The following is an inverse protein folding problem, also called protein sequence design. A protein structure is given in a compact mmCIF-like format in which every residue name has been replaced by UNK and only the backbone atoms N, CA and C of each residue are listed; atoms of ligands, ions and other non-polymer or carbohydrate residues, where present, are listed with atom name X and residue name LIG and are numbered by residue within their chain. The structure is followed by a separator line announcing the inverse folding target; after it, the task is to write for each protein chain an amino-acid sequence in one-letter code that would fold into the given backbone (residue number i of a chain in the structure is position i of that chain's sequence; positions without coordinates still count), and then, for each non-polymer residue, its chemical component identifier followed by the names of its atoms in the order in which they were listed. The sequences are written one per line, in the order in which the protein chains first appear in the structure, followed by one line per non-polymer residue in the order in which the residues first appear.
data_IF_638497305048
#
_entry.id   IF_638497305048
#
_cell.length_a   1.000
_cell.length_b   1.000
_cell.length_c   1.000
_cell.angle_alpha   90.00
_cell.angle_beta   90.00
_cell.angle_gamma   90.00
#
_symmetry.space_group_name_H-M   'P 1'
#
loop_
_entity.id
_entity.type
_entity.pdbx_description
1 polymer ?
#
# COMPACT_ATOMS: atom_id res chain seq x y z
N UNK A 1 -14.43 8.87 4.75
CA UNK A 1 -15.07 9.68 3.51
C UNK A 1 -14.42 10.90 2.94
N UNK A 2 -13.07 10.59 2.84
CA UNK A 2 -12.37 11.78 2.46
C UNK A 2 -11.13 11.26 1.51
N UNK A 3 -11.21 9.86 1.26
CA UNK A 3 -10.33 9.18 0.62
C UNK A 3 -9.64 8.93 -0.42
N UNK A 4 -10.80 10.20 -1.44
CA UNK A 4 -10.79 10.32 -2.84
C UNK A 4 -9.12 11.77 -3.60
N UNK A 5 -9.22 12.28 -2.28
CA UNK A 5 -8.70 13.83 -2.34
C UNK A 5 -7.43 13.92 -1.25
N UNK A 6 -7.51 12.54 -0.87
CA UNK A 6 -6.11 12.81 0.15
C UNK A 6 -4.73 13.36 -0.46
N UNK A 7 -3.96 12.70 -1.26
CA UNK A 7 -2.84 13.40 -2.39
C UNK A 7 -2.71 14.65 -2.35
N UNK A 8 -3.85 15.17 -2.74
CA UNK A 8 -4.34 17.09 -2.30
C UNK A 8 -4.47 17.49 -1.26
N UNK A 9 -5.14 16.82 -0.37
CA UNK A 9 -5.20 17.62 0.69
C UNK A 9 -3.84 17.56 1.75
N UNK A 10 -3.15 16.31 1.55
CA UNK A 10 -1.72 16.82 2.12
C UNK A 10 -0.96 18.23 1.92
N UNK A 11 -1.23 18.24 0.61
CA UNK A 11 -0.58 19.81 -0.05
C UNK A 11 -1.60 20.95 0.63
N UNK A 12 -2.37 21.09 1.57
CA UNK A 12 -3.61 21.88 1.69
C UNK A 12 -2.88 22.63 3.29
N UNK A 13 -3.00 24.28 3.60
CA UNK A 13 -2.01 25.00 4.09
C UNK A 13 -2.55 24.33 5.41
N UNK A 14 -1.57 24.58 6.58
CA UNK A 14 -1.79 24.24 8.00
C UNK A 14 -2.97 24.65 8.67
N UNK A 15 -3.75 26.20 8.34
CA UNK A 15 -4.89 26.70 8.42
C UNK A 15 -5.89 25.77 7.86
N UNK A 16 -6.39 24.81 7.43
CA UNK A 16 -7.12 24.22 6.54
C UNK A 16 -7.47 23.40 6.81
N UNK A 17 -6.36 22.61 7.55
CA UNK A 17 -6.37 20.84 7.58
C UNK A 17 -6.27 21.33 9.15
N UNK A 18 -6.34 22.58 9.85
CA UNK A 18 -7.08 22.38 11.62
C UNK A 18 -8.11 22.68 11.58
N UNK A 19 -8.45 23.18 10.06
CA UNK A 19 -10.36 23.52 10.60
C UNK A 19 -11.00 22.20 9.64
N UNK A 20 -10.66 21.43 9.11
CA UNK A 20 -11.04 20.13 8.73
C UNK A 20 -10.69 18.95 10.43
N UNK A 21 -9.85 18.83 11.03
CA UNK A 21 -9.32 18.42 12.25
C UNK A 21 -10.55 18.71 13.42
N UNK A 22 -10.81 20.01 13.65
CA UNK A 22 -12.39 20.39 14.33
C UNK A 22 -13.15 20.32 13.45
N UNK A 23 -13.59 19.62 12.38
CA UNK A 23 -14.95 19.16 12.03
C UNK A 23 -15.02 17.38 12.37
N UNK A 24 -13.95 17.12 12.12
CA UNK A 24 -13.82 15.81 12.33
C UNK A 24 -13.73 15.14 13.90
N UNK A 25 -13.08 16.14 14.89
CA UNK A 25 -13.33 15.87 16.33
C UNK A 25 -14.71 16.11 16.93
N UNK A 26 -15.52 17.10 16.18
CA UNK A 26 -16.41 17.44 16.52
C UNK A 26 -17.85 16.44 15.87
N UNK A 27 -17.35 15.68 14.66
CA UNK A 27 -18.47 14.34 14.45
C UNK A 27 -17.97 13.11 15.44
N UNK A 28 -16.59 13.20 15.66
CA UNK A 28 -16.50 12.47 16.54
C UNK A 28 -16.78 12.04 17.82
N UNK A 29 -17.26 12.93 18.76
CA UNK A 29 -18.20 13.51 19.55
C UNK A 29 -19.22 13.05 19.38
N UNK A 30 -19.93 13.83 18.56
CA UNK A 30 -21.23 13.29 18.45
C UNK A 30 -21.76 11.70 17.92
N UNK A 31 -20.73 11.34 17.22
CA UNK A 31 -20.86 9.66 17.00
C UNK A 31 -20.77 8.83 18.30
N UNK A 32 -19.76 8.90 18.83
CA UNK A 32 -20.21 8.36 20.37
C UNK A 32 -20.37 9.17 21.08
N UNK A 33 -21.65 10.12 21.45
CA UNK A 33 -21.95 10.80 22.65
C UNK A 33 -21.23 11.10 23.72
N UNK A 34 -19.85 11.78 23.46
CA UNK A 34 -18.75 12.33 23.87
C UNK A 34 -19.39 13.60 24.50
N UNK A 35 -18.97 13.65 25.92
CA UNK A 35 -18.74 15.36 26.07
C UNK A 35 -18.30 15.92 25.57
N UNK A 36 -18.54 17.62 25.29
CA UNK A 36 -17.99 18.52 24.29
C UNK A 36 -16.23 18.70 25.00
N UNK A 37 -15.75 18.64 26.47
CA UNK A 37 -14.80 18.90 26.96
C UNK A 37 -14.06 17.51 26.87
N UNK A 38 -14.03 16.18 26.52
CA UNK A 38 -13.93 15.00 26.95
C UNK A 38 -12.24 15.00 25.47
N UNK A 39 -11.09 14.57 26.10
CA UNK A 39 -9.80 14.70 25.54
C UNK A 39 -9.65 14.18 24.13
N UNK A 40 -9.18 14.90 23.44
CA UNK A 40 -9.01 13.99 21.69
C UNK A 40 -8.41 12.86 21.66
N UNK A 41 -7.29 12.53 22.39
CA UNK A 41 -6.73 10.92 22.51
C UNK A 41 -7.31 9.83 22.71
N UNK A 42 -8.29 10.78 23.94
CA UNK A 42 -9.62 9.06 24.45
C UNK A 42 -10.65 8.89 23.32
N UNK A 43 -10.82 9.92 22.52
CA UNK A 43 -11.99 9.77 21.74
C UNK A 43 -11.50 8.96 20.27
N UNK A 44 -10.30 9.16 20.20
CA UNK A 44 -9.37 8.03 18.84
C UNK A 44 -9.59 6.61 19.07
N UNK A 45 -8.99 6.74 21.04
CA UNK A 45 -9.04 5.43 21.16
C UNK A 45 -10.29 4.45 21.55
N UNK A 46 -11.28 5.25 22.14
CA UNK A 46 -12.60 4.97 21.83
C UNK A 46 -13.57 4.19 20.75
N UNK A 47 -13.44 5.39 19.85
CA UNK A 47 -13.86 5.32 18.31
C UNK A 47 -13.12 4.05 17.67
N UNK A 48 -11.61 3.92 18.00
CA UNK A 48 -10.55 2.83 16.89
C UNK A 48 -10.35 3.33 15.82
N UNK A 49 -10.71 4.86 15.47
CA UNK A 49 -10.48 5.48 14.41
C UNK A 49 -9.30 6.32 14.39
N UNK A 50 -8.54 6.64 13.66
CA UNK A 50 -7.09 7.07 13.52
C UNK A 50 -7.23 8.61 13.35
N UNK A 51 -6.00 9.46 13.89
CA UNK A 51 -6.67 11.13 12.89
C UNK A 51 -6.37 11.53 11.79
N UNK A 52 -6.91 12.24 11.66
CA UNK A 52 -6.95 12.65 9.94
C UNK A 52 -5.82 12.68 9.57
N UNK A 53 -5.09 13.43 10.38
CA UNK A 53 -3.43 13.11 9.50
C UNK A 53 -2.79 12.17 9.29
N UNK A 54 -2.40 10.98 10.20
CA UNK A 54 -2.64 9.80 10.28
C UNK A 54 -3.31 9.25 8.84
N UNK A 55 -4.29 9.07 8.79
CA UNK A 55 -5.21 8.80 7.78
C UNK A 55 -4.74 9.39 6.24
N UNK A 56 -4.13 10.64 6.15
CA UNK A 56 -3.55 11.25 5.17
C UNK A 56 -2.47 10.82 5.12
N UNK A 57 -1.30 10.64 5.88
CA UNK A 57 -0.01 10.18 5.20
C UNK A 57 -0.22 9.26 4.76
N UNK A 58 -0.82 7.62 6.25
CA UNK A 58 -0.80 6.58 5.32
C UNK A 58 -1.50 6.52 4.00
N UNK A 59 -2.72 7.45 2.95
CA UNK A 59 -2.67 7.02 2.21
C UNK A 59 -1.53 7.65 0.95
N UNK A 60 -1.48 9.11 1.40
CA UNK A 60 -0.15 9.38 0.59
C UNK A 60 1.17 8.77 0.41
N UNK A 61 1.36 7.66 1.17
CA UNK A 61 2.29 7.19 1.48
C UNK A 61 2.40 5.73 0.21
N UNK A 62 0.64 4.74 0.35
CA UNK A 62 0.59 4.19 0.17
C UNK A 62 0.54 4.68 -1.62
N UNK A 63 -0.16 5.73 -2.13
CA UNK A 63 -0.23 6.34 -3.41
C UNK A 63 1.61 6.53 -3.92
N UNK A 64 2.18 6.92 -2.94
CA UNK A 64 3.88 7.08 -3.29
C UNK A 64 4.30 5.73 -3.33
N UNK A 65 4.51 4.75 -2.60
CA UNK A 65 4.83 2.98 -2.84
C UNK A 65 4.35 2.76 -4.56
N UNK A 66 2.99 3.53 -4.60
CA UNK A 66 1.98 2.33 -5.89
C UNK A 66 3.31 3.39 -7.09
N UNK A 67 3.54 4.12 -6.85
CA UNK A 67 3.88 4.77 -8.14
C UNK A 67 5.50 4.47 -8.03
N UNK A 68 5.83 4.29 -7.13
CA UNK A 68 7.41 3.75 -7.01
C UNK A 68 7.57 1.69 -7.55
N UNK A 69 6.68 1.53 -7.17
CA UNK A 69 6.38 0.12 -7.83
C UNK A 69 6.00 -0.36 -10.06
N UNK A 70 5.61 1.26 -9.97
CA UNK A 70 5.18 1.25 -11.55
C UNK A 70 6.06 1.81 -12.38
N UNK A 71 6.91 0.95 -13.45
CA UNK A 71 8.13 1.63 -13.70
C UNK A 71 7.79 2.72 -15.26
N UNK A 72 7.02 2.77 -15.18
CA UNK A 72 6.56 3.45 -16.55
C UNK A 72 5.48 4.75 -16.31
N UNK A 73 5.37 4.88 -14.90
CA UNK A 73 4.78 5.95 -13.94
C UNK A 73 5.03 7.13 -14.50
N UNK A 74 4.64 8.12 -15.15
CA UNK A 74 5.01 9.40 -15.55
C UNK A 74 5.73 10.61 -14.09
N UNK A 75 5.12 10.49 -12.97
CA UNK A 75 5.58 10.87 -11.67
C UNK A 75 6.66 10.08 -11.09
N UNK A 76 7.16 8.90 -11.90
CA UNK A 76 8.46 7.80 -10.69
C UNK A 76 9.62 8.77 -11.04
N UNK A 77 10.09 9.28 -12.14
CA UNK A 77 11.27 10.50 -12.51
C UNK A 77 11.34 11.48 -11.37
N UNK A 78 10.29 12.75 -11.50
CA UNK A 78 9.56 13.55 -10.62
C UNK A 78 10.09 13.23 -8.86
N UNK A 79 9.45 11.84 -8.77
CA UNK A 79 9.96 11.72 -7.17
C UNK A 79 10.89 11.17 -6.84
N UNK A 80 11.54 10.58 -7.73
CA UNK A 80 13.22 10.06 -7.24
C UNK A 80 14.25 11.39 -7.82
N UNK A 81 13.67 12.20 -8.38
CA UNK A 81 14.90 13.60 -8.49
C UNK A 81 14.83 14.18 -7.58
N UNK A 82 15.86 14.29 -6.53
CA UNK A 82 16.33 15.09 -5.55
C UNK A 82 16.51 16.71 -5.36
N UNK A 83 16.88 16.70 -7.45
CA UNK A 83 17.49 18.56 -7.26
C UNK A 83 16.75 19.50 -6.96
N UNK A 84 15.16 19.08 -6.59
CA UNK A 84 14.11 20.08 -6.11
C UNK A 84 14.51 20.41 -5.24
N UNK A 85 14.56 19.50 -4.41
CA UNK A 85 14.71 20.08 -2.74
C UNK A 85 15.67 20.95 -2.02
N UNK A 86 16.24 21.19 -2.72
CA UNK A 86 17.72 22.42 -2.66
C UNK A 86 16.79 24.02 -2.73
N UNK A 87 15.45 24.04 -3.46
CA UNK A 87 14.82 25.19 -4.26
C UNK A 87 13.75 25.55 -2.91
N UNK A 88 12.94 23.74 -2.38
CA UNK A 88 12.43 23.78 -1.43
C UNK A 88 13.10 24.40 -0.10
N UNK A 89 13.90 23.81 0.32
CA UNK A 89 14.73 24.06 1.50
C UNK A 89 15.38 25.36 1.88
N UNK A 90 15.23 26.00 0.77
CA UNK A 90 15.72 27.22 0.56
C UNK A 90 14.39 28.42 0.71
N UNK A 91 13.37 28.10 0.99
CA UNK A 91 11.88 28.55 1.14
C UNK A 91 11.16 27.80 1.91
N UNK A 92 11.19 27.51 3.27
CA UNK A 92 10.39 27.08 4.27
C UNK A 92 8.93 27.28 4.24
N UNK A 93 8.39 28.53 3.62
CA UNK A 93 6.97 28.54 3.66
C UNK A 93 6.27 28.67 2.54
N UNK A 94 6.89 27.69 1.63
CA UNK A 94 6.47 27.07 0.30
C UNK A 94 6.13 25.90 1.20
N UNK A 95 4.45 25.34 0.59
CA UNK A 95 4.46 24.22 0.97
C UNK A 95 4.74 23.13 0.02
N UNK A 96 6.14 22.22 -0.04
CA UNK A 96 6.85 21.37 -0.12
C UNK A 96 5.91 20.33 -1.16
N UNK A 97 6.95 20.00 -2.29
CA UNK A 97 6.35 18.91 -3.18
C UNK A 97 6.13 17.65 -2.57
N UNK A 98 5.22 17.11 -3.53
CA UNK A 98 4.64 15.38 -2.95
C UNK A 98 5.80 14.60 -2.26
N UNK A 99 6.72 14.42 -3.46
CA UNK A 99 7.94 13.94 -2.68
C UNK A 99 8.85 14.19 -1.86
N UNK A 100 9.14 15.18 -1.46
CA UNK A 100 9.79 15.53 -0.52
C UNK A 100 8.84 15.44 0.91
N UNK A 101 7.67 15.49 0.91
CA UNK A 101 7.07 15.25 1.76
C UNK A 101 6.89 13.92 2.29
N UNK A 102 6.42 12.98 1.22
CA UNK A 102 6.71 11.62 1.60
C UNK A 102 8.50 11.02 1.88
N UNK A 103 8.95 11.87 1.79
CA UNK A 103 10.69 11.39 2.38
C UNK A 103 10.42 11.94 3.45
N UNK A 104 10.27 12.93 3.98
CA UNK A 104 10.23 13.53 5.10
C UNK A 104 8.98 12.84 6.38
N UNK A 105 7.99 12.28 5.89
CA UNK A 105 7.07 10.95 6.28
C UNK A 105 7.63 9.74 6.48
N UNK A 106 8.97 9.30 5.93
CA UNK A 106 9.85 7.98 5.70
C UNK A 106 11.13 8.73 6.43
N UNK A 107 11.43 8.15 7.92
CA UNK A 107 12.22 8.16 8.73
C UNK A 107 13.48 7.13 8.05
N UNK A 108 14.64 7.32 8.09
CA UNK A 108 15.55 6.57 7.41
C UNK A 108 15.27 5.01 7.52
N UNK A 109 14.65 4.37 8.52
CA UNK A 109 14.02 3.20 8.81
C UNK A 109 13.76 2.55 7.04
N UNK A 110 12.99 3.31 6.17
CA UNK A 110 12.93 2.58 4.89
C UNK A 110 13.62 2.57 3.83
N UNK A 111 14.96 2.97 3.77
CA UNK A 111 15.61 3.31 3.15
C UNK A 111 16.00 1.88 2.31
N UNK A 112 15.87 0.78 2.84
CA UNK A 112 16.22 -0.47 2.71
C UNK A 112 14.81 -1.20 2.07
N UNK A 113 13.68 -0.59 1.52
CA UNK A 113 12.59 -0.68 1.17
C UNK A 113 12.66 -0.99 -0.10
N UNK A 114 12.94 -2.34 -0.63
CA UNK A 114 13.17 -2.50 -1.99
C UNK A 114 11.02 -2.61 -2.07
N UNK A 115 10.82 -1.86 -3.26
CA UNK A 115 10.00 -1.44 -4.07
C UNK A 115 9.80 -2.38 -5.04
N UNK A 116 9.44 -4.06 -4.91
CA UNK A 116 8.73 -4.74 -5.98
C UNK A 116 8.20 -3.85 -7.20
N UNK A 117 8.48 -4.22 -8.30
CA UNK A 117 7.41 -3.91 -9.95
C UNK A 117 6.78 -4.48 -9.66
N UNK A 118 5.16 -4.29 -9.58
CA UNK A 118 4.62 -5.25 -10.03
C UNK A 118 4.25 -4.80 -11.60
N UNK A 119 4.45 -5.97 -12.41
CA UNK A 119 3.68 -5.89 -13.35
C UNK A 119 2.19 -6.48 -13.20
N UNK A 120 1.42 -5.73 -12.75
CA UNK A 120 0.15 -6.15 -13.04
C UNK A 120 -0.24 -5.90 -14.10
N UNK A 121 -0.45 -7.39 -14.67
CA UNK A 121 -1.48 -8.27 -15.71
C UNK A 121 -2.19 -6.94 -16.52
N UNK A 122 -1.96 -6.72 -17.61
CA UNK A 122 -2.47 -5.53 -18.27
C UNK A 122 -3.99 -5.99 -18.81
N UNK A 123 -4.62 -7.26 -18.14
CA UNK A 123 -6.18 -7.56 -18.51
C UNK A 123 -6.86 -6.90 -17.06
N UNK A 124 -7.79 -6.39 -17.08
CA UNK A 124 -8.92 -5.85 -16.62
C UNK A 124 -9.28 -7.71 -15.72
N UNK A 125 -9.56 -7.52 -13.90
CA UNK A 125 -9.72 -8.60 -13.21
C UNK A 125 -10.70 -9.61 -13.34
N UNK A 126 -11.73 -8.91 -14.55
CA UNK A 126 -12.94 -9.46 -15.10
C UNK A 126 -12.59 -9.92 -16.64
N UNK A 127 -11.52 -10.53 -16.83
CA UNK A 127 -11.20 -10.99 -18.18
C UNK A 127 -10.86 -12.07 -17.79
N UNK A 128 -11.18 -13.81 -18.30
CA UNK A 128 -10.75 -14.93 -17.66
C UNK A 128 -9.55 -14.74 -18.42
N UNK A 129 -8.71 -15.19 -17.50
CA UNK A 129 -7.01 -15.32 -17.94
C UNK A 129 -7.60 -16.79 -18.63
N UNK A 130 -6.94 -16.75 -19.72
CA UNK A 130 -6.70 -17.98 -20.29
C UNK A 130 -5.71 -19.29 -19.65
N UNK A 131 -5.77 -18.96 -17.98
CA UNK A 131 -4.53 -19.83 -17.58
C UNK A 131 -4.78 -21.29 -18.06
N UNK A 132 -3.71 -21.68 -19.27
CA UNK A 132 -3.56 -22.71 -19.42
C UNK A 132 -2.38 -23.66 -18.16
N UNK A 133 -3.45 -24.37 -17.51
CA UNK A 133 -2.91 -25.44 -16.36
C UNK A 133 -2.04 -26.32 -16.69
N UNK A 134 -0.76 -26.67 -16.51
CA UNK A 134 -0.31 -28.13 -16.91
C UNK A 134 -0.55 -28.69 -15.85
N UNK A 135 -1.25 -29.81 -15.77
CA UNK A 135 -1.58 -31.21 -15.09
C UNK A 135 -0.96 -31.95 -14.83
N UNK A 136 0.11 -32.21 -14.48
CA UNK A 136 1.27 -33.36 -14.26
C UNK A 136 1.09 -34.34 -13.81
N UNK A 137 -0.52 -34.55 -12.75
CA UNK A 137 -0.96 -35.33 -12.24
C UNK A 137 -2.40 -35.72 -12.71
N UNK A 138 -2.55 -35.00 -13.38
CA UNK A 138 -4.23 -35.47 -13.94
C UNK A 138 -4.57 -37.05 -14.58
N UNK A 139 -3.38 -37.68 -14.89
CA UNK A 139 -3.41 -39.52 -15.14
C UNK A 139 -3.49 -40.28 -13.74
N UNK A 140 -3.10 -39.73 -12.41
CA UNK A 140 -3.07 -40.22 -11.68
C UNK A 140 -4.56 -40.42 -10.66
N UNK A 141 -4.80 -41.39 -10.33
CA UNK A 141 -5.99 -41.81 -9.59
C UNK A 141 -5.50 -42.14 -7.92
N UNK A 142 -6.33 -41.38 -6.92
CA UNK A 142 -5.82 -41.84 -5.32
C UNK A 142 -5.65 -43.06 -5.00
N UNK A 143 -6.23 -43.94 -5.65
CA UNK A 143 -6.52 -45.37 -4.88
C UNK A 143 -4.96 -45.97 -5.42
N UNK A 144 -4.19 -45.69 -6.71
CA UNK A 144 -3.66 -46.23 -7.59
C UNK A 144 -1.89 -45.97 -7.63
N UNK A 145 -1.94 -44.82 -6.91
CA UNK A 145 -0.82 -44.31 -6.81
C UNK A 145 0.24 -44.10 -5.80
N UNK A 146 1.65 -45.08 -6.05
CA UNK A 146 2.34 -44.97 -5.13
C UNK A 146 3.21 -43.19 -4.47
N UNK A 147 3.52 -42.70 -3.45
CA UNK A 147 4.02 -41.72 -3.13
C UNK A 147 5.10 -41.82 -3.67
N UNK A 148 6.15 -42.38 -3.30
CA UNK A 148 7.38 -41.96 -4.17
C UNK A 148 7.00 -41.69 -5.79
N UNK A 149 6.32 -42.44 -6.63
CA UNK A 149 6.06 -41.56 -8.35
C UNK A 149 6.15 -40.14 -7.75
N UNK A 150 4.72 -40.00 -7.15
CA UNK A 150 3.72 -38.57 -6.90
C UNK A 150 5.30 -37.70 -6.76
N UNK A 151 6.23 -38.16 -5.41
CA UNK A 151 7.47 -37.16 -5.09
C UNK A 151 8.35 -36.87 -6.00
N UNK A 152 8.67 -38.00 -6.81
CA UNK A 152 9.50 -38.06 -8.02
C UNK A 152 9.02 -37.61 -9.23
N UNK A 153 7.49 -36.91 -9.47
CA UNK A 153 7.16 -36.70 -10.75
C UNK A 153 6.92 -35.07 -10.49
N UNK A 154 6.50 -34.77 -8.98
CA UNK A 154 6.56 -33.10 -8.61
C UNK A 154 8.34 -32.56 -8.85
N UNK A 155 9.31 -33.37 -8.36
CA UNK A 155 10.74 -32.94 -8.24
C UNK A 155 11.31 -32.70 -9.51
N UNK A 156 10.68 -33.38 -10.62
CA UNK A 156 10.67 -33.32 -12.03
C UNK A 156 10.16 -32.23 -12.94
N UNK A 157 9.41 -32.21 -12.55
CA UNK A 157 8.39 -30.85 -12.65
C UNK A 157 8.96 -30.01 -12.43
N UNK A 158 9.10 -29.99 -10.80
CA UNK A 158 9.62 -28.72 -10.12
C UNK A 158 11.83 -28.21 -11.12
N UNK A 159 12.00 -29.14 -11.71
CA UNK A 159 13.31 -28.57 -12.15
C UNK A 159 13.02 -28.25 -13.43
N UNK A 160 12.26 -28.10 -14.49
CA UNK A 160 11.71 -28.12 -15.31
C UNK A 160 11.20 -26.58 -15.43
N UNK A 161 10.65 -26.05 -14.61
CA UNK A 161 10.33 -25.00 -13.95
C UNK A 161 10.96 -24.22 -12.84
N UNK A 162 12.25 -23.64 -13.21
CA UNK A 162 12.90 -23.00 -12.32
C UNK A 162 12.99 -21.74 -12.25
N UNK A 163 11.96 -20.66 -12.63
CA UNK A 163 11.57 -19.28 -13.11
C UNK A 163 10.46 -18.88 -11.66
N UNK A 164 9.89 -19.87 -11.35
CA UNK A 164 8.52 -20.08 -10.54
C UNK A 164 9.13 -19.29 -8.83
N UNK A 165 8.07 -17.80 -9.08
CA UNK A 165 7.96 -17.49 -7.95
C UNK A 165 6.95 -17.72 -6.89
N UNK A 166 7.11 -18.10 -5.50
CA UNK A 166 6.25 -18.96 -4.93
C UNK A 166 4.54 -18.03 -4.39
N UNK A 167 4.00 -17.49 -4.64
CA UNK A 167 2.81 -17.03 -4.18
C UNK A 167 2.11 -18.14 -2.69
N UNK A 168 3.09 -17.26 -1.68
CA UNK A 168 2.80 -18.02 -0.28
C UNK A 168 1.44 -17.32 0.22
N UNK A 169 0.24 -17.98 -0.14
CA UNK A 169 -0.85 -17.71 0.21
C UNK A 169 -1.11 -18.10 1.70
N UNK A 170 -0.41 -16.98 2.73
CA UNK A 170 -0.35 -17.26 3.93
C UNK A 170 -2.00 -17.26 4.69
N UNK A 171 -2.22 -19.16 4.31
CA UNK A 171 -3.75 -19.32 5.03
C UNK A 171 -3.17 -19.17 6.43
N UNK A 172 -4.30 -18.23 7.15
CA UNK A 172 -3.96 -18.36 8.71
C UNK A 172 -4.37 -19.86 9.21
N UNK A 173 -3.72 -20.46 9.97
CA UNK A 173 -3.83 -21.68 10.62
C UNK A 173 -5.06 -21.26 11.72
N UNK A 174 -5.95 -22.27 12.31
CA UNK A 174 -6.84 -22.44 12.85
C UNK A 174 -6.96 -22.85 14.26
#
# INVERSE_FOLDING_TARGET
MIDYGNVVYGSAQASYLKRLDYVHHQAVRLCLGAFRTSPIPSLYTEAFEPTISCRIDKLSLSYYFRILSKDNHPLRGTLLNGNNNRLFNARPSCIPHFGLRMRNILPGIFHDVKVHTNDFLDHPPGMENSISYINPFGNFTKSDSDNSVLISLFNRHRQFYQSYQPVLRMIPNP
#
